data_IF_394694825684
#
_entry.id   IF_394694825684
#
_cell.length_a   1.000
_cell.length_b   1.000
_cell.length_c   1.000
_cell.angle_alpha   90.00
_cell.angle_beta   90.00
_cell.angle_gamma   90.00
#
_symmetry.space_group_name_H-M   'P 1'
#
loop_
_entity.id
_entity.type
_entity.pdbx_description
1 polymer ?
#
# COMPACT_ATOMS: atom_id res chain seq x y z
N UNK A 1 -9.82 -28.14 -27.79
CA UNK A 1 -8.75 -27.13 -27.25
C UNK A 1 -9.04 -26.80 -25.87
N UNK A 2 -7.81 -26.11 -24.95
CA UNK A 2 -8.69 -26.58 -23.76
C UNK A 2 -8.91 -25.83 -22.48
N UNK A 3 -10.03 -25.79 -22.23
CA UNK A 3 -10.76 -24.48 -21.49
C UNK A 3 -9.87 -23.42 -20.69
N UNK A 4 -10.15 -22.18 -21.19
CA UNK A 4 -9.21 -21.08 -20.85
C UNK A 4 -10.55 -20.05 -19.96
N UNK A 5 -11.48 -20.32 -20.50
CA UNK A 5 -13.01 -19.29 -19.62
C UNK A 5 -13.31 -20.13 -18.47
N UNK A 6 -13.28 -19.64 -17.50
CA UNK A 6 -14.23 -20.40 -16.14
C UNK A 6 -15.20 -19.31 -15.69
N UNK A 7 -16.13 -20.11 -14.91
CA UNK A 7 -17.37 -18.71 -14.11
C UNK A 7 -17.22 -20.22 -12.91
N UNK A 8 -16.64 -19.00 -11.67
CA UNK A 8 -16.99 -20.31 -10.29
C UNK A 8 -18.48 -20.87 -10.26
N UNK A 9 -19.70 -20.16 -10.69
CA UNK A 9 -21.06 -20.35 -10.26
C UNK A 9 -21.54 -21.19 -11.49
N UNK A 10 -21.31 -21.31 -12.51
CA UNK A 10 -21.37 -22.65 -13.40
C UNK A 10 -20.64 -23.90 -14.27
N UNK A 11 -19.19 -23.65 -13.45
CA UNK A 11 -17.87 -24.60 -13.95
C UNK A 11 -18.91 -25.99 -13.27
N UNK A 12 -18.63 -27.24 -14.01
CA UNK A 12 -19.25 -28.33 -13.52
C UNK A 12 -18.40 -29.33 -12.69
N UNK A 13 -17.18 -29.12 -12.54
CA UNK A 13 -16.08 -29.45 -11.87
C UNK A 13 -15.67 -29.31 -10.22
N UNK A 14 -16.81 -28.65 -10.10
CA UNK A 14 -16.77 -28.31 -8.23
C UNK A 14 -17.39 -29.35 -7.87
N UNK A 15 -16.49 -29.73 -6.74
CA UNK A 15 -17.13 -30.49 -5.39
C UNK A 15 -18.13 -30.13 -4.70
N UNK A 16 -17.89 -28.40 -4.60
CA UNK A 16 -18.77 -27.67 -3.45
C UNK A 16 -19.38 -26.68 -4.26
N UNK A 17 -20.10 -25.63 -3.37
CA UNK A 17 -21.00 -24.65 -4.05
C UNK A 17 -19.56 -23.61 -4.08
N UNK A 18 -19.50 -22.67 -4.73
CA UNK A 18 -18.55 -21.14 -4.66
C UNK A 18 -19.02 -20.64 -3.54
N UNK A 19 -20.79 -20.67 -3.21
CA UNK A 19 -20.96 -19.66 -2.09
C UNK A 19 -20.86 -20.07 -1.02
N UNK A 20 -20.08 -21.44 -0.78
CA UNK A 20 -19.55 -22.20 0.32
C UNK A 20 -18.18 -22.30 0.61
N UNK A 21 -17.82 -22.46 -0.25
CA UNK A 21 -16.08 -22.67 -0.37
C UNK A 21 -15.38 -22.26 -1.98
N UNK A 22 -15.29 -21.06 -1.86
CA UNK A 22 -14.97 -20.40 -3.55
C UNK A 22 -13.49 -20.83 -3.77
N UNK A 23 -12.34 -20.53 -2.75
CA UNK A 23 -11.58 -21.18 -2.71
C UNK A 23 -10.83 -22.64 -3.38
N UNK A 24 -11.76 -23.56 -2.37
CA UNK A 24 -11.69 -24.59 -3.31
C UNK A 24 -12.25 -25.08 -4.78
N UNK A 25 -13.17 -24.24 -4.78
CA UNK A 25 -13.59 -24.36 -6.29
C UNK A 25 -12.62 -23.53 -7.73
N UNK A 26 -11.93 -22.27 -6.97
CA UNK A 26 -10.75 -21.89 -7.94
C UNK A 26 -9.88 -22.87 -7.91
N UNK A 27 -9.25 -23.68 -6.28
CA UNK A 27 -7.89 -24.13 -6.73
C UNK A 27 -8.65 -26.01 -7.42
N UNK A 28 -9.73 -26.53 -7.25
CA UNK A 28 -10.17 -27.15 -8.75
C UNK A 28 -10.30 -26.96 -10.02
N UNK A 29 -10.74 -25.80 -10.46
CA UNK A 29 -10.20 -24.93 -11.57
C UNK A 29 -8.65 -25.10 -12.14
N UNK A 30 -7.66 -24.55 -11.16
CA UNK A 30 -6.30 -24.45 -11.37
C UNK A 30 -5.92 -26.17 -12.14
N UNK A 31 -6.51 -27.14 -10.79
CA UNK A 31 -6.53 -28.45 -11.21
C UNK A 31 -6.69 -28.77 -12.67
N UNK A 32 -7.75 -28.52 -12.61
CA UNK A 32 -8.49 -28.60 -14.05
C UNK A 32 -7.23 -27.96 -15.65
N UNK A 33 -6.88 -27.06 -15.28
CA UNK A 33 -5.85 -26.23 -16.11
C UNK A 33 -4.79 -27.05 -15.88
N UNK A 34 -4.64 -26.98 -14.76
CA UNK A 34 -2.79 -27.95 -14.75
C UNK A 34 -3.07 -29.16 -16.35
N UNK A 35 -4.04 -30.27 -15.81
CA UNK A 35 -4.60 -31.28 -16.25
C UNK A 35 -4.67 -31.09 -17.92
N UNK A 36 -4.85 -30.03 -18.52
CA UNK A 36 -5.27 -29.77 -19.89
C UNK A 36 -4.02 -28.90 -20.84
N UNK A 37 -3.40 -28.50 -19.56
CA UNK A 37 -2.01 -27.43 -20.14
C UNK A 37 -0.85 -28.06 -19.77
N UNK A 38 -0.44 -29.15 -20.26
CA UNK A 38 0.38 -30.42 -19.60
C UNK A 38 1.81 -30.05 -20.09
N UNK A 39 1.77 -29.02 -21.39
CA UNK A 39 3.22 -28.96 -21.67
C UNK A 39 3.81 -27.79 -22.06
N UNK A 40 5.01 -26.88 -21.85
CA UNK A 40 5.95 -26.07 -21.83
C UNK A 40 5.26 -25.01 -22.71
N UNK A 41 5.47 -25.49 -23.90
CA UNK A 41 4.49 -24.34 -24.93
C UNK A 41 3.33 -24.41 -25.04
N UNK A 42 2.60 -24.95 -24.21
CA UNK A 42 0.89 -25.30 -24.38
C UNK A 42 0.38 -24.70 -23.07
N UNK A 43 0.80 -24.28 -22.11
CA UNK A 43 0.84 -23.11 -21.32
C UNK A 43 -0.26 -22.08 -20.95
N UNK A 44 -0.77 -21.46 -21.95
CA UNK A 44 -1.47 -19.78 -22.13
C UNK A 44 -1.55 -19.73 -20.57
N UNK A 45 -2.27 -20.27 -19.64
CA UNK A 45 -3.33 -19.86 -18.58
C UNK A 45 -4.77 -19.78 -19.24
N UNK A 46 -5.63 -19.11 -18.36
CA UNK A 46 -6.55 -19.02 -17.89
C UNK A 46 -7.20 -17.72 -17.47
N UNK A 47 -8.69 -17.58 -17.07
CA UNK A 47 -9.54 -16.67 -16.56
C UNK A 47 -10.54 -17.43 -15.63
N UNK A 48 -10.46 -17.31 -14.41
CA UNK A 48 -11.46 -17.42 -13.61
C UNK A 48 -12.39 -16.01 -13.32
N UNK A 49 -13.80 -16.13 -13.61
CA UNK A 49 -14.67 -15.20 -13.21
C UNK A 49 -15.19 -15.35 -12.00
N UNK A 50 -15.41 -14.61 -11.21
CA UNK A 50 -16.55 -14.23 -10.41
C UNK A 50 -17.45 -13.77 -10.42
N UNK A 51 -18.72 -13.74 -10.51
CA UNK A 51 -20.01 -13.29 -10.42
C UNK A 51 -20.22 -12.29 -9.40
N UNK A 52 -20.64 -11.02 -9.47
CA UNK A 52 -21.33 -10.70 -8.38
C UNK A 52 -22.28 -11.49 -7.54
N UNK A 53 -22.10 -11.55 -6.00
CA UNK A 53 -22.32 -12.27 -4.68
C UNK A 53 -21.72 -12.44 -4.00
N UNK A 54 -22.33 -12.94 -3.00
CA UNK A 54 -21.50 -13.67 -1.61
C UNK A 54 -20.93 -14.67 -1.87
N UNK A 55 -19.57 -14.51 -1.23
CA UNK A 55 -18.72 -16.01 -1.41
C UNK A 55 -17.50 -16.12 -0.25
N UNK A 56 -17.96 -17.14 0.26
CA UNK A 56 -17.32 -17.55 1.67
C UNK A 56 -15.90 -18.21 0.96
N UNK A 57 -14.76 -17.97 1.51
CA UNK A 57 -13.30 -18.68 1.31
C UNK A 57 -13.07 -19.33 2.32
N UNK A 58 -13.26 -20.68 2.60
CA UNK A 58 -13.15 -21.73 3.40
C UNK A 58 -11.71 -21.92 3.44
N UNK A 59 -11.23 -22.31 2.32
CA UNK A 59 -9.91 -22.93 1.77
C UNK A 59 -8.67 -21.64 1.27
N UNK A 60 -7.58 -21.75 1.85
CA UNK A 60 -6.59 -20.90 0.30
C UNK A 60 -6.92 -20.89 -0.99
N UNK A 61 -6.79 -19.86 -2.12
CA UNK A 61 -6.87 -20.52 -3.60
C UNK A 61 -5.34 -20.09 -3.21
N UNK A 62 -4.66 -21.23 -4.34
CA UNK A 62 -3.35 -21.31 -4.36
C UNK A 62 -3.64 -21.40 -5.94
N UNK A 63 -2.46 -20.08 -6.54
CA UNK A 63 -2.02 -19.52 -7.87
C UNK A 63 -0.81 -20.26 -7.85
N UNK A 64 -0.77 -21.22 -8.93
CA UNK A 64 0.81 -21.87 -9.06
C UNK A 64 1.28 -21.97 -10.23
N UNK A 65 -0.21 -21.36 -11.17
CA UNK A 65 0.48 -21.13 -12.58
C UNK A 65 0.43 -19.33 -12.70
N UNK A 66 1.01 -19.39 -14.33
CA UNK A 66 1.39 -18.01 -14.66
C UNK A 66 0.07 -17.76 -15.38
N UNK A 67 -0.03 -16.44 -16.10
CA UNK A 67 -0.80 -15.83 -17.18
C UNK A 67 -2.50 -15.99 -16.32
N UNK A 68 -2.80 -16.63 -14.74
CA UNK A 68 -3.81 -16.46 -14.64
C UNK A 68 -4.43 -14.83 -14.29
N UNK A 69 -5.63 -14.85 -14.80
CA UNK A 69 -6.61 -13.89 -14.25
C UNK A 69 -7.39 -14.24 -13.65
N UNK A 70 -7.66 -14.13 -12.27
CA UNK A 70 -9.03 -14.09 -11.72
C UNK A 70 -9.45 -12.64 -11.52
N UNK A 71 -10.89 -12.78 -12.11
CA UNK A 71 -11.77 -11.26 -11.73
C UNK A 71 -13.15 -11.41 -11.82
N UNK A 72 -13.25 -10.19 -11.53
CA UNK A 72 -14.67 -9.97 -11.00
C UNK A 72 -15.42 -9.30 -11.83
N UNK A 73 -16.45 -8.60 -11.01
CA UNK A 73 -17.39 -7.31 -11.85
C UNK A 73 -17.64 -6.40 -10.61
N UNK A 74 -16.66 -5.87 -9.59
CA UNK A 74 -16.68 -4.79 -9.04
C UNK A 74 -16.20 -4.64 -7.86
N UNK A 75 -15.22 -3.68 -7.11
CA UNK A 75 -14.67 -3.83 -6.05
C UNK A 75 -15.29 -3.57 -4.84
N UNK A 76 -16.54 -3.17 -5.15
CA UNK A 76 -17.64 -3.76 -3.83
C UNK A 76 -17.66 -3.37 -2.40
N UNK A 77 -16.37 -2.28 -2.70
CA UNK A 77 -16.58 -1.68 -0.99
C UNK A 77 -17.69 -1.38 -0.14
N UNK A 78 -17.29 -1.46 1.31
CA UNK A 78 -18.54 -0.64 2.25
C UNK A 78 -17.47 -0.39 2.96
N UNK A 79 -18.12 0.91 4.07
CA UNK A 79 -17.72 0.66 5.48
C UNK A 79 -18.10 0.04 6.01
N UNK A 80 -17.23 -0.72 6.83
CA UNK A 80 -17.46 -1.88 7.56
C UNK A 80 -17.42 -1.24 9.17
N UNK A 81 -15.80 -0.36 9.60
CA UNK A 81 -15.76 0.38 10.21
C UNK A 81 -16.97 1.65 11.05
N UNK A 82 -17.77 1.56 9.76
CA UNK A 82 -18.78 2.98 10.04
C UNK A 82 -19.90 1.82 10.64
N UNK A 83 -20.48 0.91 9.96
CA UNK A 83 -21.33 0.10 10.30
C UNK A 83 -21.11 -0.50 11.68
N UNK A 84 -19.82 -1.13 12.19
CA UNK A 84 -19.84 -1.66 13.35
C UNK A 84 -19.85 -1.02 14.06
N UNK A 85 -19.81 0.70 14.26
CA UNK A 85 -19.48 2.13 15.43
C UNK A 85 -21.21 2.16 15.27
N UNK A 86 -22.00 1.99 14.60
CA UNK A 86 -23.07 2.81 14.44
C UNK A 86 -24.60 1.76 14.91
N UNK A 87 -25.84 2.23 15.06
CA UNK A 87 -26.84 1.56 14.91
C UNK A 87 -27.22 1.19 13.21
N UNK A 88 -27.16 -0.07 13.01
CA UNK A 88 -27.54 -0.30 11.53
C UNK A 88 -28.89 -1.07 11.24
N UNK A 89 -29.44 -1.31 11.91
CA UNK A 89 -30.87 -2.14 12.10
C UNK A 89 -31.73 -1.45 10.96
N UNK A 90 -31.75 -0.42 10.11
CA UNK A 90 -32.80 0.05 9.59
C UNK A 90 -31.43 0.21 8.05
N UNK A 91 -30.70 -0.22 7.92
CA UNK A 91 -29.86 0.25 6.75
C UNK A 91 -30.36 -1.03 5.90
N UNK A 92 -30.43 -0.77 4.42
CA UNK A 92 -31.27 -1.70 3.87
C UNK A 92 -29.58 -2.51 3.06
N UNK A 93 -28.45 -2.36 2.99
CA UNK A 93 -27.17 -2.97 2.93
C UNK A 93 -26.55 -3.32 4.07
N UNK A 94 -25.49 -4.12 4.39
CA UNK A 94 -24.86 -3.85 5.62
C UNK A 94 -23.39 -5.04 5.50
N UNK A 95 -23.58 -5.38 3.67
CA UNK A 95 -21.81 -5.82 3.88
C UNK A 95 -21.41 -5.57 2.49
N UNK A 96 -20.22 -5.55 2.44
CA UNK A 96 -19.44 -5.33 1.05
C UNK A 96 -19.98 -6.06 0.23
N UNK A 97 -20.53 -5.56 -1.36
CA UNK A 97 -21.28 -5.83 -2.35
C UNK A 97 -20.04 -6.61 -3.39
N UNK A 98 -20.75 -6.22 -4.71
CA UNK A 98 -20.48 -6.94 -6.08
C UNK A 98 -19.47 -8.08 -6.06
N UNK A 99 -18.72 -8.50 -6.31
CA UNK A 99 -17.50 -10.31 -6.45
C UNK A 99 -17.34 -10.42 -4.97
N UNK A 100 -17.93 -10.42 -4.38
CA UNK A 100 -17.93 -10.23 -2.51
C UNK A 100 -17.18 -11.81 -2.39
N UNK A 101 -15.55 -12.13 -2.02
CA UNK A 101 -15.03 -12.92 -1.08
C UNK A 101 -14.47 -12.63 0.46
N UNK A 102 -15.11 -13.58 0.90
CA UNK A 102 -15.05 -13.25 2.53
C UNK A 102 -14.45 -14.59 3.23
N UNK A 103 -13.36 -14.04 3.61
CA UNK A 103 -11.74 -15.22 4.29
C UNK A 103 -12.63 -15.29 5.65
N UNK A 104 -12.92 -16.34 5.24
CA UNK A 104 -13.49 -17.56 6.40
C UNK A 104 -12.38 -18.75 7.31
N UNK A 105 -10.96 -18.44 5.94
CA UNK A 105 -10.37 -19.77 6.44
C UNK A 105 -9.35 -19.71 7.69
N UNK A 106 -9.02 -20.88 8.30
CA UNK A 106 -8.41 -21.04 9.20
C UNK A 106 -6.56 -20.41 9.21
N UNK A 107 -6.34 -20.63 7.74
CA UNK A 107 -4.90 -19.86 7.35
C UNK A 107 -4.92 -18.84 7.46
N UNK A 108 -6.14 -17.89 7.56
CA UNK A 108 -6.16 -16.52 7.54
C UNK A 108 -5.67 -15.81 6.22
N UNK A 109 -5.61 -16.43 5.39
CA UNK A 109 -5.29 -15.96 3.88
C UNK A 109 -5.96 -16.61 2.56
N UNK A 110 -6.43 -15.15 2.15
CA UNK A 110 -7.65 -15.42 0.79
C UNK A 110 -6.80 -16.30 -0.21
N UNK A 111 -6.11 -15.68 -1.04
CA UNK A 111 -5.37 -15.40 -2.12
C UNK A 111 -3.80 -15.73 -2.01
N UNK A 112 -2.93 -16.73 -2.26
CA UNK A 112 -1.80 -17.31 -2.06
C UNK A 112 -0.97 -17.97 -3.51
N UNK A 113 -0.21 -16.92 -3.94
CA UNK A 113 0.95 -16.78 -4.85
C UNK A 113 1.88 -17.81 -4.22
N UNK A 114 2.25 -18.85 -5.08
CA UNK A 114 2.83 -20.02 -4.47
C UNK A 114 3.65 -20.79 -5.28
N UNK A 115 4.46 -21.11 -5.55
CA UNK A 115 4.77 -22.41 -6.24
C UNK A 115 6.59 -23.12 -5.60
N UNK A 116 5.82 -24.39 -5.10
CA UNK A 116 6.90 -25.48 -4.49
C UNK A 116 8.35 -25.48 -4.71
N UNK A 117 8.69 -25.13 -6.31
CA UNK A 117 10.00 -25.21 -6.72
C UNK A 117 10.50 -23.94 -6.77
N UNK A 118 12.17 -23.58 -6.78
CA UNK A 118 13.03 -22.89 -6.57
C UNK A 118 12.60 -22.23 -7.79
N UNK A 119 12.42 -20.58 -7.60
CA UNK A 119 12.27 -19.73 -8.71
C UNK A 119 13.24 -19.46 -10.10
N UNK A 120 14.54 -19.53 -8.97
CA UNK A 120 15.82 -19.61 -9.99
C UNK A 120 16.16 -20.68 -10.69
N UNK A 121 15.94 -21.65 -10.81
CA UNK A 121 15.70 -22.86 -11.39
C UNK A 121 14.46 -23.34 -12.66
N UNK A 122 13.18 -22.60 -11.99
CA UNK A 122 12.15 -22.93 -12.68
C UNK A 122 11.36 -21.94 -12.98
N UNK A 123 12.09 -20.64 -12.93
CA UNK A 123 11.38 -19.33 -13.50
C UNK A 123 10.41 -18.81 -12.49
N UNK A 124 10.32 -17.90 -13.08
CA UNK A 124 9.21 -16.89 -11.89
C UNK A 124 7.54 -16.78 -12.30
N UNK A 125 6.80 -16.31 -11.39
CA UNK A 125 5.31 -16.51 -12.08
C UNK A 125 5.32 -15.56 -13.14
N UNK A 126 4.86 -15.69 -13.75
CA UNK A 126 5.03 -14.23 -15.07
C UNK A 126 2.91 -13.75 -14.65
N UNK A 127 2.91 -12.42 -15.13
CA UNK A 127 1.48 -12.09 -15.84
C UNK A 127 0.52 -12.64 -14.67
N UNK A 128 0.30 -12.58 -13.81
CA UNK A 128 -1.19 -13.20 -13.05
C UNK A 128 -1.50 -11.62 -12.60
N UNK A 129 -3.12 -12.14 -12.90
CA UNK A 129 -3.68 -10.31 -12.47
C UNK A 129 -5.07 -11.01 -11.80
N UNK A 130 -4.98 -10.00 -10.91
CA UNK A 130 -6.39 -9.73 -9.99
C UNK A 130 -7.14 -8.65 -10.34
N UNK A 131 -8.23 -8.40 -10.57
CA UNK A 131 -9.05 -7.44 -11.35
C UNK A 131 -10.60 -7.44 -10.83
N UNK A 132 -10.75 -6.59 -10.28
CA UNK A 132 -12.37 -5.87 -10.58
C UNK A 132 -13.31 -6.78 -9.65
N UNK A 133 -12.80 -7.27 -8.28
CA UNK A 133 -13.20 -7.96 -7.46
C UNK A 133 -13.17 -7.61 -5.37
N UNK A 134 -14.22 -7.64 -4.81
CA UNK A 134 -14.12 -7.21 -3.11
C UNK A 134 -13.55 -8.61 -2.76
N UNK A 135 -12.43 -8.36 -1.54
CA UNK A 135 -11.97 -9.12 -0.19
C UNK A 135 -12.18 -8.40 0.78
N UNK A 136 -12.96 -9.45 1.61
CA UNK A 136 -13.15 -9.09 2.96
C UNK A 136 -12.51 -9.76 4.01
N UNK A 137 -12.08 -9.09 4.75
CA UNK A 137 -11.53 -9.86 6.35
C UNK A 137 -12.84 -10.55 6.87
N UNK A 138 -14.17 -9.90 7.24
CA UNK A 138 -15.10 -10.44 8.08
C UNK A 138 -14.60 -10.89 9.60
N UNK A 139 -14.96 -9.91 10.42
CA UNK A 139 -13.93 -10.15 11.92
C UNK A 139 -15.35 -9.17 12.93
N UNK A 140 -15.06 -9.97 13.75
CA UNK A 140 -15.64 -9.19 14.85
C UNK A 140 -14.77 -8.32 15.45
N UNK A 141 -13.38 -8.17 15.21
CA UNK A 141 -12.51 -6.84 16.10
C UNK A 141 -11.91 -6.21 14.35
N UNK A 142 -11.73 -5.23 15.12
CA UNK A 142 -10.93 -4.29 13.83
C UNK A 142 -9.59 -4.86 13.38
N UNK A 143 -9.57 -4.82 12.40
CA UNK A 143 -8.12 -5.06 11.72
C UNK A 143 -6.96 -4.19 12.59
N UNK A 144 -6.74 -3.33 12.94
CA UNK A 144 -5.69 -2.52 13.25
C UNK A 144 -4.44 -2.49 14.12
N UNK A 145 -4.81 -2.51 15.34
CA UNK A 145 -3.97 -3.66 15.97
C UNK A 145 -4.47 -4.44 17.60
N UNK A 146 -4.43 -5.70 18.07
CA UNK A 146 -3.17 -6.25 17.14
C UNK A 146 -3.73 -7.07 15.88
N UNK A 147 -4.90 -6.21 15.04
CA UNK A 147 -5.12 -6.90 14.05
C UNK A 147 -5.93 -8.25 13.84
N UNK A 148 -6.51 -8.88 13.13
CA UNK A 148 -7.53 -9.89 12.74
C UNK A 148 -6.53 -11.28 12.20
N UNK A 149 -5.27 -10.63 11.60
CA UNK A 149 -4.42 -11.83 11.36
C UNK A 149 -4.28 -12.24 9.70
N UNK A 150 -5.47 -12.16 9.14
CA UNK A 150 -5.91 -12.10 8.13
C UNK A 150 -5.22 -10.95 6.81
N UNK A 151 -5.00 -11.89 5.85
CA UNK A 151 -4.19 -11.17 4.12
C UNK A 151 -5.58 -11.56 3.23
N UNK A 152 -5.28 -10.44 2.01
CA UNK A 152 -6.26 -10.37 1.15
C UNK A 152 -5.68 -11.45 0.20
N UNK A 153 -4.49 -10.99 -0.07
CA UNK A 153 -3.30 -11.48 -1.16
C UNK A 153 -1.93 -11.67 -0.57
N UNK A 154 -1.60 -12.79 -0.81
CA UNK A 154 -0.47 -12.98 -0.44
C UNK A 154 0.84 -13.44 -1.28
N UNK A 155 1.80 -13.16 -2.37
CA UNK A 155 2.64 -13.37 -2.87
C UNK A 155 4.03 -14.17 -2.39
N UNK A 156 4.45 -15.60 -2.04
CA UNK A 156 5.56 -15.69 -1.35
C UNK A 156 6.51 -16.42 -2.08
N UNK A 157 6.27 -16.29 -4.08
CA UNK A 157 7.00 -16.59 -4.88
C UNK A 157 7.60 -15.31 -5.43
N UNK A 158 8.32 -15.29 -6.66
CA UNK A 158 9.08 -14.04 -7.28
C UNK A 158 8.21 -14.32 -8.02
N UNK A 159 7.81 -13.45 -8.51
CA UNK A 159 6.92 -12.72 -9.41
C UNK A 159 7.48 -11.63 -10.64
N UNK A 160 6.82 -11.54 -11.58
CA UNK A 160 7.17 -10.61 -12.96
C UNK A 160 6.18 -10.31 -13.42
N UNK A 161 5.80 -8.89 -13.60
CA UNK A 161 4.75 -8.44 -14.24
C UNK A 161 3.56 -8.87 -13.43
N UNK A 162 3.54 -9.21 -12.14
CA UNK A 162 2.17 -9.41 -11.24
C UNK A 162 1.38 -7.65 -11.34
N UNK A 163 -0.48 -8.32 -11.61
CA UNK A 163 -0.92 -7.18 -11.64
C UNK A 163 -2.26 -7.56 -10.41
N UNK A 164 -2.05 -5.88 -9.98
CA UNK A 164 -3.42 -5.57 -8.82
C UNK A 164 -4.20 -4.90 -9.34
N UNK A 165 -5.22 -4.16 -10.35
CA UNK A 165 -6.27 -3.67 -11.21
C UNK A 165 -7.63 -3.71 -10.27
N UNK A 166 -8.02 -2.91 -10.02
CA UNK A 166 -9.55 -2.34 -10.15
C UNK A 166 -10.12 -2.89 -8.73
N UNK A 167 -9.42 -3.44 -7.66
CA UNK A 167 -9.62 -4.27 -6.44
C UNK A 167 -10.04 -3.63 -5.39
N UNK A 168 -10.91 -4.33 -4.74
CA UNK A 168 -11.59 -3.52 -3.32
C UNK A 168 -11.23 -4.36 -1.91
N UNK A 169 -10.51 -3.95 -0.94
CA UNK A 169 -10.43 -5.03 -0.08
C UNK A 169 -10.23 -4.05 1.07
N UNK A 170 -11.23 -4.72 1.66
CA UNK A 170 -11.97 -4.24 3.55
C UNK A 170 -12.00 -5.14 4.59
N UNK A 171 -11.45 -4.48 5.72
CA UNK A 171 -11.40 -5.09 7.28
C UNK A 171 -9.96 -6.58 7.30
N UNK A 172 -9.20 -6.02 6.63
CA UNK A 172 -7.98 -6.72 6.11
C UNK A 172 -6.92 -6.52 7.00
N UNK A 173 -6.29 -7.51 8.15
CA UNK A 173 -4.79 -7.11 8.63
C UNK A 173 -3.43 -6.38 7.83
N UNK A 174 -4.02 -7.51 6.52
CA UNK A 174 -2.84 -7.33 5.01
C UNK A 174 -3.76 -7.04 4.32
N UNK A 175 -3.80 -6.17 3.30
CA UNK A 175 -4.69 -6.72 1.95
C UNK A 175 -3.99 -7.02 1.00
N UNK A 176 -2.61 -6.54 1.03
CA UNK A 176 -1.05 -7.18 -0.18
C UNK A 176 -0.16 -7.27 0.35
N UNK A 177 0.74 -8.12 0.26
CA UNK A 177 2.10 -8.69 0.66
C UNK A 177 2.58 -9.53 -0.43
N UNK A 178 3.57 -8.95 -0.97
CA UNK A 178 3.87 -9.74 -2.35
C UNK A 178 5.69 -9.56 -1.56
N UNK A 179 6.36 -11.01 -2.22
CA UNK A 179 7.98 -10.87 -1.94
C UNK A 179 8.98 -11.30 -3.60
N UNK A 180 9.66 -10.12 -3.82
CA UNK A 180 10.48 -10.63 -4.45
C UNK A 180 9.49 -10.27 -5.61
N UNK A 181 9.32 -8.99 -6.01
CA UNK A 181 8.39 -8.53 -7.15
C UNK A 181 8.90 -7.45 -8.03
N UNK A 182 9.43 -8.23 -9.69
CA UNK A 182 9.93 -7.41 -10.42
C UNK A 182 8.85 -6.99 -11.74
N UNK A 183 8.40 -5.66 -12.07
CA UNK A 183 7.79 -5.18 -12.96
C UNK A 183 6.25 -5.30 -12.42
N UNK A 184 6.10 -5.20 -11.10
CA UNK A 184 4.62 -5.13 -10.55
C UNK A 184 3.87 -3.96 -10.89
N UNK A 185 2.31 -4.21 -11.48
CA UNK A 185 1.83 -2.92 -11.21
C UNK A 185 0.38 -3.19 -10.38
N UNK A 186 0.30 -2.38 -9.00
CA UNK A 186 -0.99 -2.51 -8.44
C UNK A 186 -1.62 -1.03 -8.88
N UNK A 187 -2.62 -0.96 -9.17
CA UNK A 187 -3.40 -0.02 -10.25
C UNK A 187 -4.54 0.05 -9.98
N UNK A 188 -5.53 1.17 -9.66
CA UNK A 188 -6.85 2.00 -9.67
C UNK A 188 -7.77 0.61 -8.31
N UNK A 189 -6.86 0.22 -7.34
CA UNK A 189 -7.38 -0.41 -6.47
C UNK A 189 -8.08 0.77 -5.42
N UNK A 190 -9.12 -0.02 -4.48
CA UNK A 190 -9.60 0.36 -3.54
C UNK A 190 -8.96 -0.36 -2.09
N UNK A 191 -8.13 0.27 -1.27
CA UNK A 191 -7.61 -0.21 -0.30
C UNK A 191 -8.21 0.50 1.23
N UNK A 192 -9.22 0.01 1.82
CA UNK A 192 -9.24 0.83 2.84
C UNK A 192 -10.23 -0.33 4.51
N UNK A 193 -10.00 1.00 5.35
CA UNK A 193 -10.25 -0.42 6.54
C UNK A 193 -9.16 -1.63 7.16
N UNK A 194 -7.92 -1.54 6.31
CA UNK A 194 -6.92 -2.75 6.41
C UNK A 194 -5.98 -1.89 7.88
N UNK A 195 -5.41 -2.88 8.31
CA UNK A 195 -4.07 -2.76 9.23
C UNK A 195 -3.50 -2.00 8.77
N UNK A 196 -2.81 -2.89 7.33
CA UNK A 196 -2.03 -2.37 6.29
C UNK A 196 -2.39 -2.48 4.54
N UNK A 197 -2.32 -1.73 4.07
CA UNK A 197 -2.77 -1.53 2.26
C UNK A 197 -1.79 -2.55 1.76
N UNK A 198 -0.27 -2.08 1.40
CA UNK A 198 0.71 -2.84 0.58
C UNK A 198 1.81 -2.76 0.98
N UNK A 199 2.62 -4.35 1.14
CA UNK A 199 3.79 -4.29 1.70
C UNK A 199 4.64 -5.07 0.65
N UNK A 200 5.52 -4.61 0.10
CA UNK A 200 6.84 -5.35 -0.79
C UNK A 200 7.56 -5.24 0.03
N UNK A 201 8.25 -7.22 -0.20
CA UNK A 201 8.72 -7.73 0.88
C UNK A 201 10.26 -7.85 0.57
N UNK A 202 11.26 -8.12 0.95
CA UNK A 202 12.53 -8.83 0.58
C UNK A 202 13.46 -7.85 -0.40
N UNK A 203 12.82 -7.92 -1.79
CA UNK A 203 13.64 -7.20 -2.99
C UNK A 203 12.63 -7.06 -3.71
N UNK A 204 12.27 -5.45 -4.23
CA UNK A 204 11.65 -5.49 -5.86
C UNK A 204 12.43 -4.71 -7.01
N UNK A 205 12.22 -4.37 -8.02
CA UNK A 205 12.68 -3.86 -8.95
C UNK A 205 11.58 -3.63 -10.01
N UNK A 206 11.88 -2.33 -11.00
CA UNK A 206 10.71 -1.48 -11.53
C UNK A 206 9.49 -1.63 -11.82
N UNK A 207 8.93 -1.55 -10.38
CA UNK A 207 6.91 -1.58 -10.15
C UNK A 207 6.16 0.19 -10.29
N UNK A 208 5.41 -0.36 -10.45
CA UNK A 208 4.04 1.28 -10.56
C UNK A 208 3.19 0.99 -9.31
N UNK A 209 3.35 1.78 -8.23
CA UNK A 209 2.03 1.66 -7.63
C UNK A 209 1.07 3.11 -8.03
N UNK A 210 0.01 3.10 -8.55
CA UNK A 210 -0.72 4.36 -8.57
C UNK A 210 -2.29 4.36 -8.84
N UNK A 211 -2.64 5.18 -8.74
CA UNK A 211 -4.21 5.81 -8.83
C UNK A 211 -4.88 5.25 -7.81
N UNK A 212 -4.37 4.64 -6.62
CA UNK A 212 -4.51 3.72 -5.52
C UNK A 212 -5.52 4.86 -4.75
N UNK A 213 -6.73 4.36 -3.80
CA UNK A 213 -7.26 5.03 -2.79
C UNK A 213 -6.96 4.05 -1.83
N UNK A 214 -6.23 4.74 -0.41
CA UNK A 214 -4.70 3.48 0.30
C UNK A 214 -5.58 4.68 1.69
N UNK A 215 -6.34 4.05 1.98
CA UNK A 215 -7.22 4.30 4.06
C UNK A 215 -6.60 3.66 4.63
N UNK A 216 -5.43 3.23 5.38
CA UNK A 216 -5.12 2.62 6.08
C UNK A 216 -5.14 2.96 7.25
N UNK A 217 -5.20 2.19 8.52
CA UNK A 217 -5.05 2.56 9.62
C UNK A 217 -3.57 3.35 10.51
N UNK A 218 -3.86 3.81 11.78
CA UNK A 218 -2.72 4.46 12.23
C UNK A 218 -1.41 3.71 12.49
N UNK A 219 -1.47 2.29 12.45
CA UNK A 219 -1.56 1.17 12.87
C UNK A 219 0.00 0.61 12.20
N UNK A 220 -0.58 0.48 10.83
CA UNK A 220 0.30 -0.26 9.67
C UNK A 220 0.77 0.67 8.40
N UNK A 221 0.76 0.33 7.55
CA UNK A 221 1.41 1.10 6.08
C UNK A 221 0.36 1.31 5.09
N UNK A 222 0.24 2.16 4.57
CA UNK A 222 -0.08 2.59 3.10
C UNK A 222 0.31 2.02 2.38
N UNK A 223 2.20 1.84 2.20
CA UNK A 223 2.66 1.50 0.98
C UNK A 223 3.92 1.31 2.44
N UNK A 224 4.06 -0.09 2.87
CA UNK A 224 5.68 -0.41 2.66
C UNK A 224 6.60 -0.76 1.71
N UNK A 225 7.54 -0.72 1.40
CA UNK A 225 8.49 -1.54 0.71
C UNK A 225 9.83 -1.60 1.01
N UNK A 226 10.95 -2.46 0.48
CA UNK A 226 11.91 -2.48 1.17
C UNK A 226 12.88 -3.02 0.19
N UNK A 227 14.04 -2.94 -0.03
CA UNK A 227 15.14 -3.66 -0.96
C UNK A 227 14.51 -3.05 -2.34
N UNK A 228 14.38 -1.92 -2.93
CA UNK A 228 13.61 -1.64 -4.05
C UNK A 228 14.23 -1.08 -4.83
N UNK A 229 14.17 -0.87 -6.11
CA UNK A 229 14.84 -0.10 -7.27
C UNK A 229 13.95 0.12 -8.40
N UNK A 230 13.80 1.68 -8.57
CA UNK A 230 13.55 2.19 -9.65
C UNK A 230 12.12 2.40 -9.44
N UNK A 231 11.19 2.26 -8.57
CA UNK A 231 9.71 2.19 -8.10
C UNK A 231 8.78 3.47 -8.82
N UNK A 232 7.71 3.71 -9.28
CA UNK A 232 6.93 4.74 -9.12
C UNK A 232 5.47 4.42 -8.21
N UNK A 233 5.88 5.78 -7.79
CA UNK A 233 4.38 6.30 -6.74
C UNK A 233 3.65 6.77 -7.03
N UNK A 234 2.55 7.01 -7.91
CA UNK A 234 2.13 8.06 -8.10
C UNK A 234 0.77 8.38 -8.52
N UNK A 235 0.06 9.65 -8.08
CA UNK A 235 -1.89 9.63 -8.41
C UNK A 235 -2.53 8.85 -7.20
N UNK A 236 -1.88 8.61 -6.39
CA UNK A 236 -2.39 8.14 -5.47
C UNK A 236 -3.25 8.74 -4.29
N UNK A 237 -3.94 8.45 -2.99
CA UNK A 237 -5.49 9.15 -2.50
C UNK A 237 -4.77 8.08 -1.05
N UNK A 238 -3.45 8.44 -0.67
CA UNK A 238 -3.31 8.55 1.09
C UNK A 238 -4.25 9.10 2.10
N UNK A 239 -4.83 8.18 2.97
CA UNK A 239 -6.10 8.98 3.87
C UNK A 239 -5.55 8.32 5.08
N UNK A 240 -6.18 9.28 6.11
CA UNK A 240 -6.11 8.74 7.72
C UNK A 240 -5.07 8.25 8.40
N UNK A 241 -4.15 7.17 8.03
CA UNK A 241 -2.93 6.92 8.58
C UNK A 241 -1.70 6.96 7.28
N UNK A 242 -2.31 7.80 6.75
CA UNK A 242 -1.20 8.23 5.15
C UNK A 242 0.42 7.64 5.65
N UNK A 243 0.80 6.38 5.19
CA UNK A 243 1.97 6.44 5.45
C UNK A 243 3.08 5.71 4.19
N UNK A 244 3.40 5.89 3.59
CA UNK A 244 4.91 5.15 2.87
C UNK A 244 6.36 5.15 3.64
N UNK A 245 6.29 3.68 4.00
CA UNK A 245 7.79 3.78 4.80
C UNK A 245 8.45 2.42 3.71
N UNK A 246 10.20 3.25 3.82
CA UNK A 246 11.11 2.90 2.74
C UNK A 246 12.27 2.15 3.42
N UNK A 247 12.80 1.01 2.95
CA UNK A 247 13.97 0.50 3.63
C UNK A 247 14.82 0.02 2.85
N UNK A 248 15.92 1.29 2.57
CA UNK A 248 16.96 0.51 1.35
C UNK A 248 16.12 0.73 -0.09
N UNK A 249 15.72 1.40 -0.19
CA UNK A 249 14.95 2.17 -1.55
C UNK A 249 15.51 2.42 -2.22
N UNK A 250 15.99 2.86 -3.33
CA UNK A 250 16.23 3.58 -4.01
C UNK A 250 16.30 4.48 -5.16
N UNK A 251 16.54 4.93 -6.29
CA UNK A 251 15.95 6.08 -7.42
C UNK A 251 13.95 6.02 -7.85
N UNK A 252 13.26 5.93 -6.82
CA UNK A 252 12.33 5.66 -6.53
C UNK A 252 11.19 7.50 -6.95
N UNK A 253 10.50 7.90 -7.89
CA UNK A 253 9.53 8.43 -8.23
C UNK A 253 8.03 8.64 -7.39
N UNK A 254 7.97 9.64 -6.14
CA UNK A 254 7.04 9.47 -5.75
C UNK A 254 6.20 11.05 -6.10
N UNK A 255 5.27 11.42 -6.94
CA UNK A 255 4.70 12.47 -7.27
C UNK A 255 3.17 12.43 -7.59
N UNK A 256 2.88 13.44 -7.33
CA UNK A 256 1.19 13.56 -7.72
C UNK A 256 0.54 12.70 -6.77
N UNK A 257 0.88 12.73 -5.42
CA UNK A 257 0.05 11.49 -4.92
C UNK A 257 -0.81 13.47 -3.67
N UNK A 258 -2.22 12.70 -2.92
CA UNK A 258 -2.51 13.09 -1.98
C UNK A 258 -2.33 12.70 -0.86
N UNK A 259 -2.03 12.96 0.38
CA UNK A 259 -1.55 12.28 1.69
C UNK A 259 -2.36 13.24 2.54
N UNK A 260 -2.92 12.52 3.19
CA UNK A 260 -3.96 13.30 4.31
C UNK A 260 -3.61 12.07 5.71
N UNK A 261 -3.06 12.88 6.65
CA UNK A 261 -2.91 11.83 8.22
C UNK A 261 -3.40 12.71 9.04
N UNK A 262 -3.74 11.63 10.45
CA UNK A 262 -3.54 12.51 11.60
C UNK A 262 -2.01 12.01 12.21
N UNK A 263 -1.33 11.35 11.40
CA UNK A 263 -0.11 11.61 12.11
C UNK A 263 1.31 12.18 11.52
N UNK A 264 2.54 12.76 12.18
CA UNK A 264 3.44 12.73 11.68
C UNK A 264 4.19 11.17 10.67
N UNK A 265 5.04 11.49 9.61
CA UNK A 265 5.83 10.72 9.19
C UNK A 265 4.76 9.88 8.16
N UNK A 266 4.42 11.03 6.97
CA UNK A 266 3.95 10.27 5.98
C UNK A 266 4.83 9.74 4.74
N UNK A 267 6.07 10.16 4.75
CA UNK A 267 7.55 9.23 3.79
C UNK A 267 8.07 9.05 4.92
N UNK A 268 8.29 7.97 5.33
CA UNK A 268 9.60 7.72 6.06
C UNK A 268 10.26 6.89 5.54
N UNK A 269 12.16 7.32 5.34
CA UNK A 269 12.90 6.72 4.83
C UNK A 269 13.62 5.97 6.58
N UNK A 270 12.77 4.69 6.95
CA UNK A 270 13.32 3.97 8.33
C UNK A 270 14.99 3.29 8.21
N UNK A 271 15.13 3.51 6.88
CA UNK A 271 17.19 2.60 6.80
C UNK A 271 17.27 3.60 5.42
N UNK A 272 18.55 3.83 5.03
CA UNK A 272 19.52 4.68 4.21
C UNK A 272 18.39 4.81 2.86
N UNK A 273 17.64 5.45 2.21
CA UNK A 273 17.35 5.69 0.75
C UNK A 273 17.70 6.78 0.13
N UNK A 274 18.08 6.52 -1.12
CA UNK A 274 19.04 7.18 -2.14
C UNK A 274 18.31 7.53 -3.38
N UNK A 275 18.51 8.79 -3.85
CA UNK A 275 18.02 9.47 -5.26
C UNK A 275 16.68 9.08 -5.62
N UNK A 276 16.22 9.27 -4.41
CA UNK A 276 14.18 9.64 -4.58
C UNK A 276 13.93 10.71 -5.19
N UNK A 277 13.16 11.02 -6.07
CA UNK A 277 12.59 12.01 -6.36
C UNK A 277 11.15 12.21 -5.88
N UNK A 278 10.66 13.10 -4.88
CA UNK A 278 9.19 13.48 -4.05
C UNK A 278 8.94 14.52 -4.46
N UNK A 279 7.93 14.65 -5.39
CA UNK A 279 8.05 16.23 -6.46
C UNK A 279 6.38 16.17 -6.61
N UNK A 280 6.01 16.95 -6.63
CA UNK A 280 4.36 17.52 -7.02
C UNK A 280 3.22 17.21 -6.13
N UNK A 281 3.50 16.40 -4.59
CA UNK A 281 2.77 15.99 -3.96
C UNK A 281 1.53 16.96 -2.99
N UNK A 282 0.73 16.77 -2.22
CA UNK A 282 -0.27 17.43 -1.65
C UNK A 282 0.32 16.81 -0.09
N UNK A 283 0.39 17.03 0.67
CA UNK A 283 0.58 16.68 2.36
C UNK A 283 -0.46 17.97 3.14
N UNK A 284 -0.97 16.90 4.38
CA UNK A 284 -2.03 17.55 5.16
C UNK A 284 -1.95 16.83 6.05
N UNK A 285 -1.29 17.22 7.39
CA UNK A 285 -1.39 16.89 8.72
C UNK A 285 -2.00 17.66 9.34
N UNK A 286 -3.73 16.57 9.86
CA UNK A 286 -4.57 17.38 10.94
C UNK A 286 -4.64 17.10 12.26
N UNK A 287 -5.14 17.49 12.81
CA UNK A 287 -5.55 16.82 13.97
C UNK A 287 -6.68 15.59 13.90
N UNK A 288 -6.93 14.70 14.41
CA UNK A 288 -7.71 13.72 14.30
C UNK A 288 -7.70 12.39 15.28
N UNK A 289 -8.61 11.32 14.63
CA UNK A 289 -8.91 10.39 15.67
C UNK A 289 -8.09 9.10 15.35
N UNK A 290 -7.60 8.20 16.27
CA UNK A 290 -6.91 6.81 15.75
C UNK A 290 -6.10 6.79 17.30
N UNK A 291 -5.27 5.88 17.77
CA UNK A 291 -4.76 5.34 18.57
C UNK A 291 -3.14 6.32 19.02
N UNK A 292 -2.29 6.33 19.79
CA UNK A 292 -1.06 7.05 19.90
C UNK A 292 -0.22 7.29 18.41
N UNK A 293 -0.22 8.54 18.72
CA UNK A 293 0.67 8.79 17.10
C UNK A 293 2.42 7.56 17.39
N UNK A 294 2.55 6.93 16.30
CA UNK A 294 3.53 6.47 15.54
C UNK A 294 4.85 7.00 16.49
N UNK A 295 4.96 8.63 15.49
CA UNK A 295 5.69 9.35 16.37
C UNK A 295 5.33 11.07 16.35
N UNK A 296 5.99 11.38 17.23
CA UNK A 296 6.08 12.97 17.48
C UNK A 296 6.17 14.20 16.39
N UNK A 297 5.60 15.18 16.47
CA UNK A 297 5.38 16.41 15.38
C UNK A 297 6.93 16.67 14.89
N UNK A 298 7.87 16.41 15.83
CA UNK A 298 9.56 16.70 15.51
C UNK A 298 9.98 15.71 14.56
N UNK A 299 8.90 14.52 14.18
CA UNK A 299 9.67 13.78 13.66
C UNK A 299 9.79 13.70 12.10
N UNK A 300 8.64 14.54 11.24
CA UNK A 300 8.47 15.39 10.14
C UNK A 300 7.34 14.66 9.47
N UNK A 301 6.86 15.28 8.79
CA UNK A 301 5.75 14.55 7.96
C UNK A 301 6.75 13.76 6.44
N UNK A 302 7.63 14.30 6.27
CA UNK A 302 8.65 13.71 5.22
C UNK A 302 10.19 13.88 6.24
N UNK A 303 10.32 12.49 6.40
CA UNK A 303 11.54 11.98 7.20
C UNK A 303 12.58 11.45 6.06
N UNK A 304 13.68 12.33 5.62
CA UNK A 304 14.60 11.61 5.01
C UNK A 304 16.10 11.10 5.35
N UNK A 305 16.35 9.89 5.48
CA UNK A 305 17.85 9.23 5.75
C UNK A 305 18.23 8.62 4.59
N UNK A 306 19.68 9.36 4.00
CA UNK A 306 20.08 8.71 2.54
C UNK A 306 20.59 10.40 2.10
N UNK A 307 20.91 9.93 0.69
CA UNK A 307 22.25 11.00 0.03
C UNK A 307 21.60 11.21 -1.59
N UNK A 308 21.25 12.60 -1.65
CA UNK A 308 20.77 12.76 -3.20
C UNK A 308 19.82 12.45 -3.44
N UNK A 309 18.51 12.88 -2.06
CA UNK A 309 16.94 12.79 -2.54
C UNK A 309 16.78 14.43 -2.47
N UNK A 310 15.71 14.45 -3.47
CA UNK A 310 15.16 15.49 -4.00
C UNK A 310 13.59 15.97 -3.41
N UNK A 311 13.33 16.88 -2.71
CA UNK A 311 11.92 17.08 -2.08
C UNK A 311 11.86 18.64 -2.77
N UNK A 312 10.97 18.35 -3.84
CA UNK A 312 10.43 19.29 -4.59
C UNK A 312 9.24 19.92 -5.40
N UNK A 313 9.05 20.93 -5.00
CA UNK A 313 7.68 21.92 -5.36
C UNK A 313 6.23 20.78 -4.88
N UNK A 314 6.47 20.27 -3.30
CA UNK A 314 5.16 19.98 -2.95
C UNK A 314 4.28 20.86 -1.82
N UNK A 315 3.24 20.90 -1.94
CA UNK A 315 2.20 21.69 -0.90
C UNK A 315 2.57 20.74 0.60
N UNK A 316 3.02 21.51 1.62
CA UNK A 316 2.70 20.84 3.17
C UNK A 316 1.16 21.89 3.76
N UNK A 317 0.33 20.85 3.77
CA UNK A 317 -0.24 21.70 4.95
C UNK A 317 -0.33 21.13 6.37
N UNK A 318 -0.20 22.11 7.40
CA UNK A 318 0.12 21.52 8.63
C UNK A 318 -0.85 22.58 9.33
N UNK A 319 -2.18 21.31 9.94
CA UNK A 319 -3.39 22.31 10.60
C UNK A 319 -3.80 21.24 12.16
N UNK A 320 -3.02 21.44 13.49
CA UNK A 320 -2.94 20.95 14.48
C UNK A 320 -3.12 22.04 15.46
N UNK A 321 -3.94 21.83 16.27
CA UNK A 321 -4.34 23.09 17.38
C UNK A 321 -3.00 22.57 18.12
N UNK A 322 -2.24 23.93 18.79
CA UNK A 322 -1.05 24.17 19.28
C UNK A 322 -1.25 23.28 20.72
N UNK A 323 -2.44 23.35 21.29
CA UNK A 323 -2.34 21.92 22.38
C UNK A 323 -2.25 20.72 22.02
N UNK A 324 -2.18 20.63 21.39
CA UNK A 324 -2.10 18.92 20.53
C UNK A 324 -1.23 18.69 19.82
N UNK A 325 -0.08 19.44 19.93
CA UNK A 325 1.40 19.35 19.19
C UNK A 325 2.26 18.45 20.27
N UNK A 326 2.78 17.43 19.77
CA UNK A 326 4.01 16.65 20.62
C UNK A 326 5.18 16.74 20.34
N UNK A 327 5.62 16.65 21.18
CA UNK A 327 5.87 16.98 22.63
C UNK A 327 5.29 18.05 22.48
N UNK A 328 4.58 19.16 23.85
CA UNK A 328 3.87 20.10 24.37
C UNK A 328 4.89 21.34 23.96
N UNK A 329 4.38 22.74 23.33
CA UNK A 329 5.32 23.44 22.84
C UNK A 329 6.66 23.26 21.73
N UNK A 330 6.44 22.19 21.41
CA UNK A 330 7.47 22.13 20.15
C UNK A 330 7.10 22.77 19.01
N UNK A 331 7.99 23.43 17.75
CA UNK A 331 8.21 23.85 16.68
C UNK A 331 7.74 22.57 15.74
N UNK A 332 6.55 22.11 14.92
CA UNK A 332 6.69 20.96 14.66
C UNK A 332 7.35 21.15 13.04
N UNK A 333 7.96 19.66 12.77
CA UNK A 333 8.80 19.75 11.97
C UNK A 333 8.21 18.92 10.63
N UNK A 334 8.31 19.88 9.18
CA UNK A 334 7.62 19.23 8.11
C UNK A 334 8.38 18.42 7.00
N UNK A 335 9.77 19.19 6.80
CA UNK A 335 10.58 17.68 6.30
C UNK A 335 12.13 17.60 7.71
N UNK A 336 12.30 16.65 7.82
CA UNK A 336 13.59 16.15 8.36
C UNK A 336 14.56 15.95 7.54
N UNK A 337 15.57 16.43 7.40
CA UNK A 337 16.84 15.66 6.94
C UNK A 337 17.24 14.94 8.41
N UNK A 338 17.30 14.07 8.64
CA UNK A 338 17.98 13.04 9.67
C UNK A 338 18.92 13.13 9.24
N UNK A 339 19.44 12.42 8.14
CA UNK A 339 21.32 12.09 7.92
C UNK A 339 21.37 12.08 6.47
N UNK A 340 22.23 11.99 5.71
CA UNK A 340 22.83 11.64 4.17
C UNK A 340 23.48 13.11 3.85
N UNK A 341 23.49 12.70 2.60
CA UNK A 341 24.85 13.79 1.99
C UNK A 341 23.48 14.58 0.36
N UNK A 342 23.76 15.58 0.18
CA UNK A 342 23.39 16.38 -0.85
C UNK A 342 22.04 16.25 -1.03
N UNK A 343 21.42 15.80 -0.03
CA UNK A 343 19.65 16.37 -0.18
C UNK A 343 18.99 17.64 -0.68
N UNK A 344 18.42 18.11 -1.56
CA UNK A 344 17.57 19.07 -1.77
C UNK A 344 16.65 19.11 -1.71
N UNK A 345 16.12 19.99 -1.02
CA UNK A 345 15.18 21.17 -0.94
C UNK A 345 14.33 22.24 -1.48
N UNK A 346 13.71 22.11 -2.44
CA UNK A 346 13.53 23.28 -3.35
C UNK A 346 11.85 23.54 -3.35
N UNK A 347 11.40 24.70 -3.71
CA UNK A 347 10.11 25.27 -3.97
C UNK A 347 9.07 24.92 -3.48
N UNK A 348 9.05 24.12 -1.79
CA UNK A 348 7.96 23.57 -1.16
C UNK A 348 7.36 24.76 -0.64
N UNK A 349 5.72 24.62 -0.86
CA UNK A 349 4.63 25.76 0.07
C UNK A 349 4.71 25.01 1.76
N UNK A 350 4.61 25.56 2.36
CA UNK A 350 4.39 25.43 3.71
C UNK A 350 3.23 26.70 3.84
N UNK A 351 1.88 25.78 4.62
CA UNK A 351 0.33 26.12 5.00
C UNK A 351 0.75 25.91 6.42
N UNK A 352 0.38 26.82 6.99
CA UNK A 352 0.22 26.32 8.87
C UNK A 352 -0.58 27.12 9.59
N UNK A 353 -1.54 26.29 10.83
CA UNK A 353 -2.41 27.27 11.53
C UNK A 353 -1.13 27.74 13.01
N UNK A 354 0.14 26.74 12.92
CA UNK A 354 0.91 27.27 13.70
C UNK A 354 2.35 27.32 13.27
N UNK A 355 3.48 28.48 13.82
CA UNK A 355 4.88 28.00 13.21
C UNK A 355 5.56 26.54 13.10
N UNK A 356 6.37 26.16 11.78
CA UNK A 356 6.68 25.29 11.55
C UNK A 356 7.80 25.44 10.99
N UNK A 357 8.62 23.93 10.40
CA UNK A 357 10.02 24.61 10.34
C UNK A 357 10.63 23.07 9.28
N UNK A 358 11.27 23.31 8.72
CA UNK A 358 12.19 22.27 7.59
C UNK A 358 13.21 22.02 9.00
N UNK A 359 13.91 21.11 9.02
CA UNK A 359 15.25 20.66 10.26
C UNK A 359 15.94 19.91 9.55
N UNK A 360 17.17 19.97 9.32
CA UNK A 360 18.50 19.70 9.12
C UNK A 360 19.57 19.04 10.32
N UNK A 361 19.67 17.78 10.34
CA UNK A 361 20.11 17.55 11.62
C UNK A 361 21.46 17.20 11.40
N UNK A 362 21.90 17.10 12.71
CA UNK A 362 24.13 17.56 12.28
C UNK A 362 24.25 16.38 11.66
N UNK A 363 24.22 14.82 11.15
CA UNK A 363 24.38 13.77 10.44
C UNK A 363 24.38 14.24 8.64
N UNK A 364 23.32 15.40 8.02
CA UNK A 364 23.25 15.80 7.30
C UNK A 364 24.22 16.61 6.79
N UNK A 365 24.52 16.56 5.66
CA UNK A 365 25.95 17.52 4.84
C UNK A 365 25.40 17.80 3.27
N UNK A 366 26.10 19.03 3.20
CA UNK A 366 25.91 19.56 1.62
C UNK A 366 24.51 19.52 1.42
N UNK A 367 23.30 19.86 2.15
CA UNK A 367 21.77 19.74 1.81
C UNK A 367 21.91 20.98 1.31
N UNK A 368 21.19 21.36 0.51
CA UNK A 368 20.50 22.54 -0.58
C UNK A 368 19.10 22.49 0.41
N UNK A 369 18.42 23.79 0.68
CA UNK A 369 17.51 24.37 0.90
C UNK A 369 16.92 25.89 -0.13
N UNK A 370 16.21 25.41 -1.06
CA UNK A 370 15.90 26.44 -2.00
C UNK A 370 14.50 27.01 -1.87
N UNK A 371 14.53 28.31 -1.24
CA UNK A 371 12.41 28.65 -2.04
C UNK A 371 11.74 27.92 -1.21
N UNK A 372 11.72 27.09 -0.41
CA UNK A 372 11.29 25.79 0.90
C UNK A 372 10.66 26.29 1.94
N UNK A 373 10.92 28.02 2.45
CA UNK A 373 10.85 28.27 3.75
C UNK A 373 11.92 30.00 4.17
N UNK A 374 11.64 30.58 4.72
CA UNK A 374 11.72 32.11 5.59
C UNK A 374 13.25 31.10 6.68
N UNK A 375 14.09 32.03 6.96
CA UNK A 375 15.08 31.91 7.87
C UNK A 375 14.19 31.00 9.18
N UNK A 376 13.59 31.73 9.73
CA UNK A 376 12.69 31.32 10.44
C UNK A 376 12.32 30.30 10.40
N UNK A 377 11.68 29.52 8.91
CA UNK A 377 11.54 28.18 9.24
C UNK A 377 12.33 27.60 8.49
N UNK A 378 13.71 27.15 9.05
CA UNK A 378 14.88 26.58 9.03
C UNK A 378 15.69 26.25 10.22
N UNK A 379 15.75 24.60 10.92
CA UNK A 379 16.67 24.86 11.82
C UNK A 379 18.15 23.96 11.18
N UNK A 380 18.66 24.29 11.57
CA UNK A 380 20.16 23.97 10.82
C UNK A 380 20.88 23.48 11.97
N UNK A 381 20.98 22.09 11.71
CA UNK A 381 22.02 21.20 13.26
C UNK A 381 23.53 21.12 12.33
N UNK A 382 23.70 21.17 11.19
CA UNK A 382 24.73 20.46 10.13
C UNK A 382 26.09 21.18 10.64
N UNK A 383 26.07 22.67 11.48
CA UNK A 383 26.75 23.44 11.91
C UNK A 383 27.30 24.53 10.13
N UNK A 384 26.48 24.27 9.74
CA UNK A 384 26.44 25.36 8.70
C UNK A 384 26.95 24.48 7.34
N UNK A 385 26.72 23.31 7.38
CA UNK A 385 27.04 22.32 6.22
C UNK A 385 25.94 22.05 5.40
N UNK A 386 25.59 23.22 5.14
CA UNK A 386 24.47 23.82 3.97
C UNK A 386 24.44 24.63 3.07
N UNK A 387 23.53 24.91 2.30
CA UNK A 387 23.53 26.08 1.04
C UNK A 387 21.64 26.38 0.94
N UNK A 388 21.31 27.73 1.47
CA UNK A 388 20.32 28.15 2.01
C UNK A 388 19.99 29.60 1.12
N UNK A 389 18.83 29.35 0.53
CA UNK A 389 18.09 30.60 -0.39
C UNK A 389 17.06 30.71 0.70
N UNK A 390 16.77 31.62 1.45
CA UNK A 390 15.28 31.77 1.69
C UNK A 390 14.13 32.13 0.81
N UNK A 391 12.58 32.01 1.08
CA UNK A 391 11.90 32.39 0.23
C UNK A 391 11.85 33.76 1.22
N UNK A 392 11.60 34.78 -0.15
CA UNK A 392 11.41 36.12 0.09
C UNK A 392 10.50 36.65 0.79
#
# INVERSE_FOLDING_TARGET
>A
MATTVYDVTTWTGATVSPYTDIGLVINQIIADIKSQQNSQTTRPGAVIYIPPGHYTLQTTANIDIGFLTIKGSGHGFMSEAIRDDVNHSAWVETLPGSSHVQIANNNQVGFLVNRATDPGTNGRLNSIVFQDFCIDGVSSTKPYIPGNGKIGIKSQYDTDSLRIEGMGFVYLNTALTIRNADAFNITNNFIAECGSSIQLTDSSIVGKITNNYLISAWAGNSIFIENNEDCVISGNSLLWGARIQMKNVHRAVITGNKFVSNFSGMIVHETPCHEQLISGNHFRRKYGDGGPARNDDLFGMVHLNGNDNSVTANHFAFEVPAANIVPSGATPTVVLVKGGARNFLATNKLASNVAVRHVLDASSTATKVLWSGTAAQLQDLSGGNMSFVATP
#
